data_IF_254413417631
#
_entry.id   IF_254413417631
#
_cell.length_a   1.000
_cell.length_b   1.000
_cell.length_c   1.000
_cell.angle_alpha   90.00
_cell.angle_beta   90.00
_cell.angle_gamma   90.00
#
_symmetry.space_group_name_H-M   'P 1'
#
loop_
_entity.id
_entity.type
_entity.pdbx_description
1 polymer ?
#
# COMPACT_ATOMS: atom_id res chain seq x y z
N UNK A 1 -5.40 -10.63 7.97
CA UNK A 1 -5.93 -10.15 7.16
C UNK A 1 -5.47 -8.69 5.72
N UNK A 2 -5.96 -8.76 5.20
CA UNK A 2 -5.56 -7.69 4.09
C UNK A 2 -6.84 -6.83 3.57
N UNK A 3 -6.77 -5.45 4.08
CA UNK A 3 -8.08 -4.40 3.95
C UNK A 3 -7.75 -3.58 2.92
N UNK A 4 -8.85 -3.60 2.55
CA UNK A 4 -9.33 -2.26 1.06
C UNK A 4 -9.42 -1.00 1.81
N UNK A 5 -8.77 0.02 0.93
CA UNK A 5 -9.03 1.67 1.55
C UNK A 5 -10.22 2.03 1.76
N UNK A 6 -11.15 1.17 0.84
CA UNK A 6 -12.76 2.33 1.43
C UNK A 6 -12.85 1.63 3.04
N UNK A 7 -12.45 1.12 3.43
CA UNK A 7 -12.74 0.21 4.53
C UNK A 7 -11.58 1.29 5.64
N UNK A 8 -11.05 1.24 5.32
CA UNK A 8 -10.15 2.19 6.21
C UNK A 8 -10.67 4.12 6.17
N UNK A 9 -10.93 4.35 5.45
CA UNK A 9 -11.99 5.27 5.02
C UNK A 9 -12.93 5.42 5.78
N UNK A 10 -13.83 4.66 5.97
CA UNK A 10 -14.77 4.54 6.48
C UNK A 10 -14.82 4.60 7.96
N UNK A 11 -13.61 4.05 8.09
CA UNK A 11 -13.23 3.35 9.44
C UNK A 11 -12.21 5.04 10.47
N UNK A 12 -11.70 5.40 9.29
CA UNK A 12 -11.39 7.12 9.65
C UNK A 12 -12.44 8.54 9.83
N UNK A 13 -13.59 8.14 9.03
CA UNK A 13 -14.78 9.18 8.84
C UNK A 13 -15.58 8.93 9.84
N UNK A 14 -15.04 7.60 10.24
CA UNK A 14 -16.87 7.08 11.31
C UNK A 14 -18.31 6.87 10.89
N UNK A 15 -17.81 6.22 9.24
CA UNK A 15 -18.86 5.73 9.14
C UNK A 15 -19.24 4.36 9.47
N UNK A 16 -20.50 4.12 9.78
CA UNK A 16 -20.70 2.70 9.88
C UNK A 16 -21.39 1.87 8.66
N UNK A 17 -20.55 1.07 9.13
CA UNK A 17 -20.10 0.08 8.14
C UNK A 17 -19.73 -1.54 8.82
N UNK A 18 -20.42 -2.67 8.29
CA UNK A 18 -19.96 -3.89 8.84
C UNK A 18 -18.11 -3.81 8.75
N UNK A 19 -17.63 -3.99 7.99
CA UNK A 19 -16.84 -3.82 7.73
C UNK A 19 -15.38 -2.90 8.69
N UNK A 20 -16.26 -1.56 8.39
CA UNK A 20 -15.19 -0.79 9.60
C UNK A 20 -15.42 -1.08 11.34
N UNK A 21 -16.43 -1.90 11.36
CA UNK A 21 -16.56 -2.36 12.54
C UNK A 21 -15.57 -3.68 12.76
N UNK A 22 -15.53 -4.61 11.61
CA UNK A 22 -14.76 -5.74 11.77
C UNK A 22 -13.42 -5.25 12.16
N UNK A 23 -13.00 -4.28 11.33
CA UNK A 23 -11.84 -3.77 11.50
C UNK A 23 -11.38 -3.54 12.66
N UNK A 24 -12.37 -2.61 13.29
CA UNK A 24 -12.30 -1.97 14.37
C UNK A 24 -11.70 -2.77 15.55
N UNK A 25 -12.49 -3.92 15.22
CA UNK A 25 -12.41 -5.36 16.58
C UNK A 25 -11.05 -6.38 16.34
N UNK A 26 -10.48 -6.15 14.46
CA UNK A 26 -9.01 -6.62 14.30
C UNK A 26 -8.15 -5.94 15.30
N UNK A 27 -8.40 -4.77 15.33
CA UNK A 27 -7.15 -3.76 16.22
C UNK A 27 -6.99 -3.85 17.23
N UNK A 28 -8.68 -3.95 17.88
CA UNK A 28 -8.90 -4.61 19.53
C UNK A 28 -8.14 -6.03 19.69
N UNK A 29 -8.46 -6.82 18.99
CA UNK A 29 -7.93 -7.75 19.48
C UNK A 29 -6.43 -8.39 18.87
N UNK A 30 -5.72 -7.54 18.48
CA UNK A 30 -4.34 -7.27 18.29
C UNK A 30 -4.25 -8.20 16.64
N UNK A 31 -5.52 -8.92 16.07
CA UNK A 31 -5.16 -9.91 14.73
C UNK A 31 -4.10 -9.13 14.08
N UNK A 32 -3.41 -10.06 13.27
CA UNK A 32 -2.22 -9.72 12.04
C UNK A 32 -3.25 -9.12 11.19
N UNK A 33 -3.23 -7.68 10.63
CA UNK A 33 -3.83 -6.94 9.58
C UNK A 33 -2.45 -6.33 8.51
N UNK A 34 -2.61 -6.48 7.12
CA UNK A 34 -1.63 -6.20 6.34
C UNK A 34 -2.25 -5.13 5.74
N UNK A 35 -0.86 -4.35 5.20
CA UNK A 35 -1.22 -3.28 4.47
C UNK A 35 -0.76 -3.11 3.20
N UNK A 36 -0.91 -2.82 2.34
CA UNK A 36 -0.34 -2.83 0.90
C UNK A 36 -0.29 -1.23 0.27
N UNK A 37 0.69 -1.19 -0.08
CA UNK A 37 1.61 -0.21 -0.56
C UNK A 37 0.67 1.17 -0.62
N UNK A 38 -0.49 0.36 -2.05
CA UNK A 38 -1.20 1.53 -2.53
C UNK A 38 -2.34 1.66 -1.79
N UNK A 39 -2.52 0.83 -0.83
CA UNK A 39 -3.70 1.22 0.12
C UNK A 39 -3.53 2.35 1.21
N UNK A 40 -1.95 2.42 1.59
CA UNK A 40 -1.63 3.65 2.44
C UNK A 40 -1.24 4.72 1.59
N UNK A 41 -1.38 4.83 0.11
CA UNK A 41 -1.33 5.58 -0.98
C UNK A 41 -2.47 6.65 -0.98
N UNK A 42 -3.55 5.66 -1.13
CA UNK A 42 -4.98 6.44 -1.14
C UNK A 42 -5.29 6.56 0.40
N UNK A 43 -5.15 6.28 0.89
CA UNK A 43 -5.26 7.04 2.39
C UNK A 43 -4.62 8.13 2.76
N UNK A 44 -3.43 7.99 2.67
CA UNK A 44 -2.69 9.34 2.47
C UNK A 44 -2.53 10.97 1.45
N UNK A 45 -2.96 10.24 0.57
CA UNK A 45 -3.72 11.00 -0.58
C UNK A 45 -5.12 11.93 -0.28
N UNK A 46 -5.73 11.09 0.52
CA UNK A 46 -6.97 11.76 0.84
C UNK A 46 -6.94 12.64 1.98
N UNK A 47 -6.02 12.78 2.91
CA UNK A 47 -5.78 14.07 4.31
C UNK A 47 -5.62 15.12 3.22
N UNK A 48 -5.87 15.98 4.24
CA UNK A 48 -6.29 17.67 3.83
C UNK A 48 -4.85 18.30 3.79
N UNK A 49 -3.99 17.47 4.82
CA UNK A 49 -2.90 18.58 5.16
C UNK A 49 -1.58 17.55 5.36
N UNK A 50 -0.37 18.20 5.16
CA UNK A 50 1.17 17.12 5.34
C UNK A 50 1.24 16.76 6.69
N UNK A 51 0.36 17.64 7.85
CA UNK A 51 0.48 17.56 9.07
C UNK A 51 -0.04 16.00 9.18
N UNK A 52 -1.46 15.81 9.19
CA UNK A 52 -2.44 15.20 9.48
C UNK A 52 -1.69 13.80 8.30
N UNK A 53 -1.46 13.16 7.01
CA UNK A 53 -0.78 12.66 6.28
C UNK A 53 0.42 11.81 7.60
N UNK A 54 1.49 12.75 7.83
CA UNK A 54 2.78 12.33 8.74
C UNK A 54 2.21 11.40 9.93
N UNK A 55 1.34 12.09 10.38
CA UNK A 55 0.85 11.57 11.86
C UNK A 55 -0.03 10.09 11.17
N UNK A 56 -0.66 9.84 10.27
CA UNK A 56 -1.20 9.04 10.03
C UNK A 56 -0.64 7.78 9.28
N UNK A 57 0.66 8.48 8.70
CA UNK A 57 1.48 7.50 7.70
C UNK A 57 2.24 6.63 9.46
N UNK A 58 2.62 7.49 10.27
CA UNK A 58 2.61 6.80 11.95
C UNK A 58 2.34 5.92 12.46
N UNK A 59 0.67 6.00 12.44
CA UNK A 59 0.26 5.17 13.22
C UNK A 59 -0.12 3.88 11.99
N UNK A 60 -0.13 3.87 11.03
CA UNK A 60 0.06 2.79 9.62
C UNK A 60 1.06 2.00 9.89
N UNK A 61 2.19 2.52 10.22
CA UNK A 61 3.27 1.94 10.26
C UNK A 61 3.49 0.76 11.10
N UNK A 62 2.88 0.66 12.39
CA UNK A 62 2.47 -0.43 13.17
C UNK A 62 1.74 -1.54 12.41
N UNK A 63 1.35 -1.53 11.35
CA UNK A 63 1.02 -2.92 10.55
C UNK A 63 2.22 -3.36 9.64
N UNK A 64 1.96 -4.32 9.31
CA UNK A 64 3.20 -4.86 8.42
C UNK A 64 2.73 -4.84 7.10
N UNK A 65 3.24 -4.72 6.44
CA UNK A 65 3.58 -4.27 4.85
C UNK A 65 4.00 -5.16 4.25
N UNK A 66 2.72 -5.71 3.08
CA UNK A 66 2.52 -6.57 2.21
C UNK A 66 4.14 -6.59 1.38
N UNK A 67 4.84 -7.27 1.01
CA UNK A 67 5.82 -7.79 -0.06
C UNK A 67 5.20 -6.75 -1.15
N UNK A 68 6.19 -5.91 -1.72
CA UNK A 68 5.51 -5.23 -3.34
C UNK A 68 5.93 -6.40 -4.42
N UNK A 69 4.60 -6.69 -4.72
CA UNK A 69 4.73 -7.25 -6.14
C UNK A 69 5.22 -6.48 -7.45
N UNK A 70 5.98 -7.64 -8.15
CA UNK A 70 6.75 -6.85 -9.68
C UNK A 70 5.57 -6.89 -10.23
N UNK A 71 5.32 -6.11 -11.47
CA UNK A 71 4.17 -6.29 -12.46
C UNK A 71 4.35 -8.26 -13.25
N UNK A 72 5.65 -8.30 -13.48
CA UNK A 72 5.51 -10.10 -13.51
C UNK A 72 4.89 -11.11 -13.05
N UNK A 73 4.89 -10.80 -11.38
CA UNK A 73 4.17 -11.48 -10.56
C UNK A 73 3.22 -11.69 -10.63
N UNK A 74 2.35 -10.99 -10.93
CA UNK A 74 1.18 -10.97 -11.05
C UNK A 74 0.97 -11.69 -12.80
N UNK A 75 1.70 -11.41 -14.05
CA UNK A 75 1.38 -11.62 -14.95
C UNK A 75 1.24 -13.50 -14.79
N UNK A 76 2.84 -13.55 -14.20
CA UNK A 76 2.86 -15.49 -14.08
C UNK A 76 2.01 -15.88 -13.64
N UNK A 77 1.42 -15.58 -12.34
CA UNK A 77 -0.07 -16.01 -12.07
C UNK A 77 -1.39 -16.25 -12.36
N UNK A 78 -1.23 -15.17 -13.26
CA UNK A 78 -2.81 -14.84 -14.20
C UNK A 78 -3.14 -16.22 -14.99
N UNK A 79 -1.96 -16.84 -15.11
CA UNK A 79 -2.13 -18.12 -16.48
C UNK A 79 -2.41 -17.71 -17.76
N UNK A 80 -2.08 -16.39 -17.82
CA UNK A 80 -2.00 -15.75 -18.78
C UNK A 80 -0.78 -16.05 -19.84
N UNK A 81 -0.22 -16.77 -21.03
CA UNK A 81 1.13 -16.64 -21.49
C UNK A 81 1.53 -15.54 -22.20
N UNK A 82 3.06 -15.40 -21.34
CA UNK A 82 3.79 -14.42 -21.55
C UNK A 82 4.05 -13.68 -22.67
N UNK A 83 4.01 -14.73 -23.89
CA UNK A 83 3.75 -14.37 -24.60
C UNK A 83 2.62 -13.67 -25.65
N UNK A 84 1.65 -13.58 -24.85
CA UNK A 84 0.40 -12.52 -25.60
C UNK A 84 0.17 -11.47 -24.48
N UNK A 85 1.18 -11.24 -24.02
CA UNK A 85 0.99 -9.52 -23.48
C UNK A 85 2.10 -8.51 -24.36
N UNK A 86 1.06 -7.51 -24.16
CA UNK A 86 1.97 -6.31 -25.14
C UNK A 86 3.20 -5.86 -23.93
N UNK A 87 4.69 -6.81 -24.29
CA UNK A 87 5.70 -5.72 -23.40
C UNK A 87 5.87 -4.52 -23.51
N UNK A 88 6.22 -3.90 -23.15
CA UNK A 88 6.15 -2.25 -22.61
C UNK A 88 7.03 -1.89 -23.72
N UNK A 89 7.13 -1.51 -25.15
CA UNK A 89 8.48 -0.73 -25.09
C UNK A 89 9.39 0.27 -24.43
N UNK A 90 10.37 -0.16 -23.67
CA UNK A 90 10.87 0.70 -23.00
C UNK A 90 11.96 1.77 -23.54
N UNK A 91 10.80 2.34 -24.17
CA UNK A 91 11.55 3.59 -25.07
C UNK A 91 11.73 4.86 -24.13
N UNK A 92 11.14 5.00 -22.67
CA UNK A 92 11.45 5.96 -22.56
C UNK A 92 12.44 6.20 -21.00
N UNK A 93 13.40 6.82 -20.92
CA UNK A 93 14.50 6.65 -19.85
C UNK A 93 13.63 7.27 -18.51
N UNK A 94 13.23 6.34 -17.71
CA UNK A 94 13.16 5.94 -16.61
C UNK A 94 14.51 7.19 -15.74
N UNK A 95 13.94 8.46 -15.54
CA UNK A 95 14.76 9.29 -14.15
C UNK A 95 14.63 8.66 -13.19
N UNK A 96 15.10 7.48 -13.32
CA UNK A 96 15.47 7.48 -12.10
C UNK A 96 16.53 8.34 -11.69
N UNK A 97 16.00 9.13 -10.77
CA UNK A 97 16.83 10.58 -10.05
C UNK A 97 18.00 9.70 -9.02
N UNK A 98 19.23 9.77 -9.24
CA UNK A 98 20.67 9.18 -8.44
C UNK A 98 20.21 9.69 -6.94
N UNK A 99 19.63 10.65 -6.33
CA UNK A 99 19.69 11.42 -5.45
C UNK A 99 19.02 10.69 -3.90
N UNK A 100 18.24 9.91 -4.68
CA UNK A 100 17.52 8.85 -3.58
C UNK A 100 17.67 7.34 -3.13
N UNK A 101 19.11 7.38 -2.84
CA UNK A 101 19.49 6.36 -1.47
C UNK A 101 19.54 6.58 -0.65
N UNK A 102 19.35 5.74 0.21
CA UNK A 102 19.77 5.98 1.91
C UNK A 102 21.00 5.50 1.67
N UNK A 103 21.61 6.06 2.47
CA UNK A 103 23.15 6.22 2.80
C UNK A 103 23.52 4.86 3.43
N UNK A 104 24.16 4.06 2.78
CA UNK A 104 24.55 2.61 3.67
C UNK A 104 25.53 2.92 4.59
N UNK A 105 25.68 2.44 5.63
CA UNK A 105 26.69 2.28 6.28
C UNK A 105 27.93 1.80 5.93
N UNK A 106 29.22 2.67 6.11
CA UNK A 106 30.21 2.14 5.40
C UNK A 106 30.82 0.65 6.57
N UNK A 107 31.12 -0.40 5.98
CA UNK A 107 32.22 -1.32 6.78
C UNK A 107 33.52 -1.53 5.89
#
# INVERSE_FOLDING_TARGET
MLVDTSVWIDYFNGYASAEADRLAQAISDHESIILCSVVMTEILLGLRSDAEATRIAELLAAFTMAPEPDRMDYLLRSGHPLSALPLPRLDHPLHYRLSDRPDLPSA
#
